data_IF_696035788281
#
_entry.id   IF_696035788281
#
_cell.length_a   1.000
_cell.length_b   1.000
_cell.length_c   1.000
_cell.angle_alpha   90.00
_cell.angle_beta   90.00
_cell.angle_gamma   90.00
#
_symmetry.space_group_name_H-M   'P 1'
#
loop_
_entity.id
_entity.type
_entity.pdbx_description
1 polymer ?
#
# COMPACT_ATOMS: atom_id res chain seq x y z
N UNK A 1 17.58 -5.27 9.55
CA UNK A 1 16.81 -4.34 8.37
C UNK A 1 15.98 -5.02 7.19
N UNK A 2 15.89 -6.61 7.12
CA UNK A 2 14.47 -7.00 6.34
C UNK A 2 13.39 -6.92 6.78
N UNK A 3 12.86 -6.44 8.29
CA UNK A 3 11.89 -6.36 8.84
C UNK A 3 11.62 -4.73 8.88
N UNK A 4 12.54 -3.92 8.87
CA UNK A 4 12.32 -2.43 8.41
C UNK A 4 11.61 -2.58 6.94
N UNK A 5 12.51 -3.14 5.98
CA UNK A 5 11.79 -2.70 4.59
C UNK A 5 10.12 -3.57 4.25
N UNK A 6 10.14 -4.43 5.46
CA UNK A 6 8.78 -4.99 5.13
C UNK A 6 7.61 -4.21 5.76
N UNK A 7 7.69 -3.39 6.92
CA UNK A 7 7.06 -2.78 8.07
C UNK A 7 6.92 -1.18 6.43
N UNK A 8 7.69 -0.51 6.22
CA UNK A 8 8.23 0.44 5.23
C UNK A 8 7.07 0.00 4.30
N UNK A 9 6.96 -0.86 3.08
CA UNK A 9 5.79 -1.44 1.92
C UNK A 9 4.52 -1.48 2.80
N UNK A 10 4.31 -1.90 4.00
CA UNK A 10 3.07 -1.78 4.26
C UNK A 10 2.33 -0.16 4.69
N UNK A 11 3.14 0.68 5.59
CA UNK A 11 2.87 2.12 5.59
C UNK A 11 2.86 2.57 3.97
N UNK A 12 3.53 1.81 3.52
CA UNK A 12 3.53 2.39 1.79
C UNK A 12 1.97 2.21 1.45
N UNK A 13 1.19 1.64 1.59
CA UNK A 13 0.26 0.51 1.19
C UNK A 13 -0.82 1.35 1.62
N UNK A 14 -1.02 1.30 3.13
CA UNK A 14 -2.00 2.19 3.57
C UNK A 14 -1.83 3.66 3.47
N UNK A 15 -0.53 4.58 3.28
CA UNK A 15 -0.81 5.30 2.79
C UNK A 15 -1.95 5.93 0.96
N UNK A 16 -1.27 4.94 0.10
CA UNK A 16 -1.92 4.71 -0.75
C UNK A 16 -3.46 5.12 -0.79
N UNK A 17 -3.85 4.03 0.06
CA UNK A 17 -5.51 3.23 0.44
C UNK A 17 -5.97 5.01 1.25
N UNK A 18 -5.34 5.74 2.31
CA UNK A 18 -5.67 7.46 2.87
C UNK A 18 -5.72 7.88 1.61
N UNK A 19 -4.57 8.15 0.64
CA UNK A 19 -5.05 8.84 -0.59
C UNK A 19 -6.33 9.35 -1.03
N UNK A 20 -6.25 7.69 -1.31
CA UNK A 20 -7.68 7.45 -2.21
C UNK A 20 -8.85 7.82 -1.38
N UNK A 21 -9.04 6.86 -0.33
CA UNK A 21 -9.82 7.47 0.30
C UNK A 21 -10.45 9.02 0.57
N UNK A 22 -9.31 9.99 1.15
CA UNK A 22 -9.27 11.27 1.72
C UNK A 22 -9.87 11.58 0.12
N UNK A 23 -9.08 11.49 -1.05
CA UNK A 23 -9.90 11.77 -2.27
C UNK A 23 -11.18 11.53 -2.18
N UNK A 24 -11.64 10.52 -2.39
CA UNK A 24 -13.22 10.29 -3.01
C UNK A 24 -13.91 10.89 -1.70
N UNK A 25 -13.72 10.94 -0.14
CA UNK A 25 -14.75 12.09 0.77
C UNK A 25 -14.38 13.84 0.44
N UNK A 26 -13.27 14.30 -0.11
CA UNK A 26 -13.20 15.45 -0.80
C UNK A 26 -13.79 15.89 -1.63
N UNK A 27 -14.18 15.00 -3.01
CA UNK A 27 -15.05 14.77 -3.95
C UNK A 27 -16.42 14.93 -3.91
N UNK A 28 -16.90 14.35 -2.55
CA UNK A 28 -18.12 14.06 -2.03
C UNK A 28 -18.69 15.44 -1.14
N UNK A 29 -17.52 15.84 -0.35
CA UNK A 29 -18.27 16.54 -0.09
C UNK A 29 -17.62 18.25 -0.25
N UNK A 30 -16.94 18.50 -1.08
CA UNK A 30 -16.99 19.87 -1.78
C UNK A 30 -18.10 20.48 -2.59
N UNK A 31 -18.53 19.27 -3.25
CA UNK A 31 -20.02 20.18 -3.52
C UNK A 31 -21.33 20.17 -2.56
N UNK A 32 -21.14 19.74 -1.43
CA UNK A 32 -22.16 20.13 -0.17
C UNK A 32 -21.72 21.19 0.80
N UNK A 33 -20.14 21.48 0.48
CA UNK A 33 -19.83 22.77 1.09
C UNK A 33 -20.59 24.09 -0.10
N UNK A 34 -19.72 23.53 -1.08
CA UNK A 34 -20.06 25.14 -1.46
C UNK A 34 -21.92 25.18 -1.85
N UNK A 35 -22.49 24.25 -1.84
CA UNK A 35 -23.82 24.35 -1.54
C UNK A 35 -24.48 25.22 -0.28
N UNK A 36 -23.32 24.65 1.43
CA UNK A 36 -23.50 25.81 1.91
C UNK A 36 -23.46 26.84 1.99
N UNK A 37 -22.48 26.85 1.48
CA UNK A 37 -21.36 28.73 1.23
C UNK A 37 -22.43 29.06 0.33
N UNK A 38 -22.97 28.80 -0.74
CA UNK A 38 -23.99 29.45 -1.64
C UNK A 38 -25.53 29.38 -1.00
N UNK A 39 -26.05 29.00 -0.01
CA UNK A 39 -26.91 29.57 0.80
C UNK A 39 -26.35 30.32 1.77
N UNK A 40 -25.72 30.39 2.19
CA UNK A 40 -24.95 31.34 3.41
C UNK A 40 -24.53 32.98 2.69
N UNK A 41 -24.60 32.73 0.93
CA UNK A 41 -23.78 33.88 0.13
C UNK A 41 -25.70 34.79 -0.07
N UNK A 42 -26.58 33.70 -0.04
CA UNK A 42 -28.18 34.18 -0.70
C UNK A 42 -27.80 34.23 -2.17
N UNK A 43 -26.18 33.97 -2.63
CA UNK A 43 -26.40 33.77 -3.88
C UNK A 43 -27.65 33.22 -5.22
N UNK A 44 -28.04 33.70 -6.13
CA UNK A 44 -29.25 33.43 -6.70
C UNK A 44 -29.57 32.47 -7.64
N UNK A 45 -28.24 31.31 -8.06
CA UNK A 45 -28.65 30.32 -9.04
C UNK A 45 -27.41 28.74 -8.28
N UNK A 46 -27.92 27.66 -7.86
CA UNK A 46 -26.44 27.19 -7.75
C UNK A 46 -26.65 26.00 -8.64
N UNK A 47 -25.46 25.51 -8.85
CA UNK A 47 -24.72 24.16 -9.95
C UNK A 47 -23.42 24.10 -9.62
N UNK A 48 -23.81 22.05 -9.16
CA UNK A 48 -22.88 21.72 -8.16
C UNK A 48 -21.62 21.49 -9.37
N UNK A 49 -21.97 20.82 -10.43
CA UNK A 49 -21.23 21.06 -11.50
C UNK A 49 -19.64 21.89 -11.32
N UNK A 50 -20.01 22.72 -10.63
CA UNK A 50 -19.00 23.81 -11.10
C UNK A 50 -18.06 24.20 -9.58
N UNK A 51 -18.55 23.05 -8.70
CA UNK A 51 -17.37 22.48 -7.62
C UNK A 51 -17.41 21.23 -7.60
N UNK A 52 -17.12 20.55 -8.90
CA UNK A 52 -16.76 19.39 -9.24
C UNK A 52 -14.87 19.59 -8.91
N UNK A 53 -14.34 18.90 -8.06
CA UNK A 53 -12.70 18.99 -7.89
C UNK A 53 -12.05 17.54 -8.68
N UNK A 54 -11.36 17.84 -9.82
CA UNK A 54 -10.53 16.69 -10.55
C UNK A 54 -9.59 16.24 -9.09
N UNK A 55 -9.78 15.03 -9.06
CA UNK A 55 -8.30 14.35 -8.09
C UNK A 55 -8.37 13.27 -8.94
N UNK A 56 -7.97 13.02 -10.26
CA UNK A 56 -7.65 12.22 -10.65
C UNK A 56 -6.32 12.17 -10.93
N UNK A 57 -5.71 12.89 -10.64
CA UNK A 57 -4.01 12.77 -10.18
C UNK A 57 -3.43 11.97 -8.28
N UNK A 58 -4.52 12.55 -7.55
CA UNK A 58 -4.53 11.83 -6.38
C UNK A 58 -4.50 10.37 -6.68
N UNK A 59 -6.04 9.73 -7.20
CA UNK A 59 -6.18 8.29 -7.52
C UNK A 59 -4.80 7.93 -8.01
N UNK A 60 -4.09 8.30 -9.30
CA UNK A 60 -3.22 7.82 -9.44
C UNK A 60 -1.90 7.81 -8.88
N UNK A 61 -1.38 8.88 -7.93
CA UNK A 61 -0.86 8.72 -7.28
C UNK A 61 -0.55 7.88 -5.32
N UNK A 62 -1.88 7.68 -5.37
CA UNK A 62 -2.54 6.26 -4.43
C UNK A 62 -2.41 4.77 -4.78
N UNK A 63 -2.75 4.91 -6.61
CA UNK A 63 -2.73 3.88 -7.09
C UNK A 63 -1.07 3.53 -7.26
N UNK A 64 -0.23 3.78 -7.30
CA UNK A 64 1.04 3.56 -7.74
C UNK A 64 1.80 3.07 -6.28
N UNK A 65 1.33 4.10 -5.38
CA UNK A 65 1.80 3.46 -3.96
C UNK A 65 1.36 2.16 -3.58
N UNK A 66 0.43 2.06 -3.92
CA UNK A 66 -0.31 0.57 -3.11
C UNK A 66 0.47 -0.42 -4.39
N UNK A 67 0.61 0.11 -5.99
CA UNK A 67 1.18 -1.50 -6.17
C UNK A 67 2.67 -0.95 -6.25
N UNK A 68 3.27 -0.13 -6.18
CA UNK A 68 4.82 0.23 -5.61
C UNK A 68 5.15 -0.95 -4.32
N UNK A 69 4.02 -1.05 -3.39
CA UNK A 69 4.24 -1.52 -1.78
C UNK A 69 4.09 -3.28 -2.18
N UNK A 70 2.81 -3.30 -2.97
CA UNK A 70 2.61 -4.44 -3.27
C UNK A 70 3.96 -5.55 -3.89
N UNK A 71 4.27 -4.79 -5.05
CA UNK A 71 5.52 -5.14 -5.88
C UNK A 71 6.53 -5.87 -5.05
N UNK A 72 6.92 -4.36 -3.99
CA UNK A 72 7.97 -4.52 -2.82
C UNK A 72 7.90 -6.03 -1.99
N UNK A 73 6.65 -6.15 -1.67
CA UNK A 73 5.92 -7.32 -0.61
C UNK A 73 6.30 -8.24 -1.31
N UNK A 74 6.42 -8.53 -2.28
CA UNK A 74 6.28 -9.84 -3.06
C UNK A 74 7.76 -10.34 -3.26
N UNK A 75 8.45 -9.55 -3.77
CA UNK A 75 10.06 -9.17 -3.69
C UNK A 75 10.58 -9.97 -2.47
N UNK A 76 10.25 -9.22 -1.41
CA UNK A 76 10.98 -9.77 -0.34
C UNK A 76 10.46 -10.87 0.45
N UNK A 77 9.06 -11.37 0.22
CA UNK A 77 8.77 -12.71 0.42
C UNK A 77 9.73 -14.08 -0.23
N UNK A 78 9.63 -13.62 -1.33
CA UNK A 78 10.13 -14.41 -2.28
C UNK A 78 11.87 -14.60 -2.30
N UNK A 79 12.52 -13.00 -1.52
CA UNK A 79 13.44 -13.72 -0.91
C UNK A 79 13.53 -14.25 0.18
N UNK A 80 13.06 -14.18 0.96
CA UNK A 80 13.02 -14.84 2.45
C UNK A 80 12.94 -16.23 2.17
N UNK A 81 11.99 -16.79 1.22
CA UNK A 81 11.61 -17.88 1.05
C UNK A 81 12.74 -18.76 0.52
N UNK A 82 13.32 -18.25 -0.23
CA UNK A 82 14.63 -18.76 -0.44
C UNK A 82 15.74 -19.01 -0.01
N UNK A 83 16.00 -18.04 0.84
CA UNK A 83 16.76 -18.28 2.18
C UNK A 83 16.99 -19.68 2.78
N UNK A 84 15.53 -19.29 3.24
CA UNK A 84 15.14 -20.25 4.30
C UNK A 84 14.97 -21.58 3.69
N UNK A 85 15.15 -22.06 2.25
CA UNK A 85 14.95 -23.24 1.85
C UNK A 85 16.31 -23.56 1.50
N UNK A 86 17.09 -22.69 1.18
CA UNK A 86 19.05 -22.77 1.29
C UNK A 86 19.04 -23.29 2.48
N UNK A 87 18.96 -22.73 3.90
CA UNK A 87 18.91 -23.39 5.38
C UNK A 87 18.27 -24.63 5.48
N UNK A 88 16.91 -25.12 4.82
CA UNK A 88 16.99 -26.16 5.57
C UNK A 88 17.90 -27.37 4.47
N UNK A 89 18.12 -26.77 3.48
CA UNK A 89 19.16 -27.96 2.50
C UNK A 89 19.99 -28.32 3.18
N UNK A 90 21.21 -27.26 3.74
CA UNK A 90 22.42 -27.50 4.36
C UNK A 90 21.97 -28.04 5.68
N UNK A 91 21.02 -27.58 6.69
CA UNK A 91 20.93 -28.53 7.89
C UNK A 91 20.47 -29.38 7.50
N UNK A 92 19.59 -30.51 6.24
CA UNK A 92 20.03 -31.45 6.35
C UNK A 92 21.21 -32.64 6.10
N UNK A 93 21.80 -32.11 4.93
CA UNK A 93 23.38 -32.25 4.68
C UNK A 93 23.88 -32.20 6.09
N UNK A 94 24.14 -31.49 7.09
CA UNK A 94 24.89 -31.51 7.99
C UNK A 94 24.07 -32.64 9.31
N UNK A 95 22.95 -32.95 9.03
CA UNK A 95 22.50 -34.12 9.92
C UNK A 95 22.40 -35.48 8.94
N UNK A 96 22.98 -35.59 7.81
CA UNK A 96 23.25 -36.56 6.75
C UNK A 96 24.70 -37.28 7.28
N UNK A 97 25.45 -36.21 7.22
CA UNK A 97 27.14 -36.05 7.83
C UNK A 97 26.82 -36.52 8.71
N UNK A 98 26.20 -36.11 9.94
CA UNK A 98 26.43 -36.67 11.21
C UNK A 98 25.80 -37.74 11.79
N UNK A 99 25.12 -38.45 11.47
CA UNK A 99 24.92 -40.26 11.00
C UNK A 99 25.43 -41.06 10.67
N UNK A 100 26.09 -40.33 9.36
CA UNK A 100 27.25 -41.23 8.64
C UNK A 100 28.18 -41.42 9.54
N UNK A 101 29.13 -40.08 10.11
CA UNK A 101 30.09 -40.28 10.93
C UNK A 101 29.94 -40.99 12.59
N UNK A 102 28.47 -41.87 12.74
CA UNK A 102 28.21 -42.48 13.42
C UNK A 102 27.87 -43.70 13.80
N UNK A 103 28.23 -43.90 12.13
CA UNK A 103 28.33 -45.66 11.68
C UNK A 103 29.70 -46.34 11.35
N UNK A 104 30.87 -45.42 11.25
CA UNK A 104 31.98 -45.57 11.19
C UNK A 104 32.77 -45.85 12.65
#
# INVERSE_FOLDING_TARGET
>A
MKNIKFRFSLIFIILGICIITISKIVEEIIPKLGFAAYQSAAAGSFYPENYHVNLTLNYWIGALCILGGIIYLIKISNIIKNQLEEIKLRNKQFEEKFKNNQQE
#
